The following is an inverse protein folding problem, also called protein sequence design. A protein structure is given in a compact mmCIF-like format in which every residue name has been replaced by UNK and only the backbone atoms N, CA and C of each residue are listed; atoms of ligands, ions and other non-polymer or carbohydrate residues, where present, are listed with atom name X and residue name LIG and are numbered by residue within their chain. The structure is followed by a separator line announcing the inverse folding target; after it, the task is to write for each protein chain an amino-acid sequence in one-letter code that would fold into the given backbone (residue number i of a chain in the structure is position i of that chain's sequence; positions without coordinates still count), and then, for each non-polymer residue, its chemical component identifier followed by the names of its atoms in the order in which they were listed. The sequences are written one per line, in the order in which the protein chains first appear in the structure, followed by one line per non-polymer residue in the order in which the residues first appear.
data_IF_977804628454
#
_entry.id   IF_977804628454
#
_cell.length_a   1.000
_cell.length_b   1.000
_cell.length_c   1.000
_cell.angle_alpha   90.00
_cell.angle_beta   90.00
_cell.angle_gamma   90.00
#
_symmetry.space_group_name_H-M   'P 1'
#
loop_
_entity.id
_entity.type
_entity.pdbx_description
1 polymer ?
#
# COMPACT_ATOMS: atom_id res chain seq x y z
N UNK A 1 6.56 27.62 10.68
CA UNK A 1 6.94 26.04 9.89
C UNK A 1 8.41 25.67 10.05
N UNK A 2 9.38 25.70 10.52
CA UNK A 2 10.65 25.74 10.21
C UNK A 2 10.50 24.09 9.29
N UNK A 3 10.92 23.98 8.12
CA UNK A 3 10.89 23.20 7.38
C UNK A 3 12.70 22.81 7.18
N UNK A 4 13.38 23.26 8.25
CA UNK A 4 14.63 22.96 8.17
C UNK A 4 15.23 21.98 9.03
N UNK A 5 16.14 20.61 8.14
CA UNK A 5 16.53 19.73 9.12
C UNK A 5 17.02 20.31 10.30
N UNK A 6 17.81 19.52 11.59
CA UNK A 6 18.47 19.88 12.41
C UNK A 6 19.81 20.89 12.23
N UNK A 7 19.89 20.59 10.97
CA UNK A 7 21.56 21.39 10.43
C UNK A 7 20.88 22.63 9.71
N UNK A 8 19.63 22.91 9.46
CA UNK A 8 19.24 23.85 8.79
C UNK A 8 18.80 24.43 7.70
N UNK A 9 19.32 23.11 6.72
CA UNK A 9 18.93 23.17 5.28
C UNK A 9 17.57 22.39 5.35
N UNK A 10 16.96 22.90 4.02
CA UNK A 10 15.83 22.58 3.93
C UNK A 10 15.45 20.61 3.79
N UNK A 11 14.25 20.52 4.13
CA UNK A 11 13.95 18.96 3.90
C UNK A 11 13.93 18.76 2.33
N UNK A 12 13.53 19.60 1.74
CA UNK A 12 13.53 19.46 0.08
C UNK A 12 14.88 19.23 -0.43
N UNK A 13 15.82 19.44 0.14
CA UNK A 13 16.92 19.53 -0.45
C UNK A 13 18.19 18.08 -0.11
N UNK A 14 17.35 17.41 1.02
CA UNK A 14 18.04 16.08 1.32
C UNK A 14 17.37 15.08 0.36
N UNK A 15 19.30 14.34 0.09
CA UNK A 15 18.69 13.60 -1.00
C UNK A 15 17.74 12.19 -1.02
N UNK A 16 17.67 11.70 0.65
CA UNK A 16 17.12 10.82 1.05
C UNK A 16 15.52 11.23 1.06
N UNK A 17 15.48 12.17 1.38
CA UNK A 17 13.92 12.63 1.22
C UNK A 17 13.61 12.57 0.39
N UNK A 18 14.16 13.41 -0.93
CA UNK A 18 13.71 13.38 -2.02
C UNK A 18 14.01 11.63 -2.96
N UNK A 19 14.79 10.41 -2.53
CA UNK A 19 15.10 9.63 -2.64
C UNK A 19 13.49 8.75 -2.46
N UNK A 20 12.98 9.03 -1.03
CA UNK A 20 11.78 8.06 -0.68
C UNK A 20 10.27 8.77 -1.15
N UNK A 21 10.46 9.81 -1.67
CA UNK A 21 9.36 10.54 -2.20
C UNK A 21 9.18 10.25 -3.69
N UNK A 22 10.35 9.96 -4.46
CA UNK A 22 10.30 9.22 -5.99
C UNK A 22 10.13 7.91 -5.77
N UNK A 23 10.64 7.01 -4.34
CA UNK A 23 10.15 5.83 -4.51
C UNK A 23 8.39 6.03 -3.94
N UNK A 24 7.72 6.50 -3.55
CA UNK A 24 6.18 6.99 -3.11
C UNK A 24 5.60 7.54 -4.38
N UNK A 25 6.70 7.71 -5.36
CA UNK A 25 5.74 8.54 -6.78
C UNK A 25 5.80 7.22 -7.68
N UNK A 26 7.16 6.90 -7.50
CA UNK A 26 7.07 5.17 -8.61
C UNK A 26 6.18 4.73 -8.16
N UNK A 27 5.53 4.12 -7.35
CA UNK A 27 4.79 2.98 -6.11
C UNK A 27 2.89 3.50 -6.86
N UNK A 28 2.68 4.84 -6.71
CA UNK A 28 1.63 5.24 -7.33
C UNK A 28 1.06 4.96 -8.44
N UNK A 29 2.52 5.72 -9.49
CA UNK A 29 2.06 5.57 -10.89
C UNK A 29 2.56 4.00 -11.52
N UNK A 30 2.74 3.24 -10.50
CA UNK A 30 2.66 1.57 -10.91
C UNK A 30 1.51 1.32 -10.78
N UNK A 31 0.66 1.26 -9.67
CA UNK A 31 -0.77 1.28 -9.30
C UNK A 31 -1.55 1.78 -10.45
N UNK A 32 -1.14 2.76 -10.78
CA UNK A 32 -2.73 3.29 -11.52
C UNK A 32 -2.31 2.87 -12.93
N UNK A 33 -1.00 2.55 -13.56
CA UNK A 33 -0.85 2.36 -14.79
C UNK A 33 -1.37 0.64 -15.19
N UNK A 34 -1.01 0.14 -13.78
CA UNK A 34 -1.25 -1.64 -13.41
C UNK A 34 -2.70 -1.70 -13.68
N UNK A 35 -3.28 -2.39 -15.04
CA UNK A 35 -4.60 -3.06 -15.13
C UNK A 35 -5.15 -3.71 -13.96
N UNK A 36 -6.63 -4.21 -13.59
CA UNK A 36 -7.36 -5.06 -13.15
C UNK A 36 -6.78 -5.42 -12.06
N UNK A 37 -6.97 -6.82 -11.71
CA UNK A 37 -6.73 -7.56 -10.33
C UNK A 37 -5.35 -7.42 -9.56
N UNK A 38 -3.98 -6.94 -10.50
CA UNK A 38 -2.49 -6.34 -10.52
C UNK A 38 -2.52 -5.52 -10.49
N UNK A 39 -3.58 -4.66 -10.83
CA UNK A 39 -3.13 -3.30 -10.48
C UNK A 39 -4.05 -2.51 -8.98
N UNK A 40 -4.92 -3.26 -8.36
CA UNK A 40 -5.30 -3.30 -7.52
C UNK A 40 -4.21 -3.67 -5.83
N UNK A 41 -3.68 -5.03 -6.41
CA UNK A 41 -2.59 -5.64 -5.95
C UNK A 41 -1.61 -4.59 -5.48
N UNK A 42 -1.24 -4.43 -6.38
CA UNK A 42 -0.13 -2.97 -6.29
C UNK A 42 -0.40 -1.68 -5.75
N UNK A 43 -1.65 -1.16 -5.69
CA UNK A 43 -2.36 -0.13 -5.39
C UNK A 43 -2.31 0.07 -3.78
N UNK A 44 -2.99 -1.37 -2.82
CA UNK A 44 -3.32 -1.77 -2.00
C UNK A 44 -1.66 -1.52 -0.88
N UNK A 45 -0.78 -2.63 -1.90
CA UNK A 45 0.55 -2.92 -1.19
C UNK A 45 1.74 -1.49 -1.06
N UNK A 46 1.28 -0.79 -2.21
CA UNK A 46 2.16 0.48 -2.22
C UNK A 46 1.42 1.25 -1.61
N UNK A 47 0.45 1.54 -0.97
CA UNK A 47 -0.26 2.74 -0.55
C UNK A 47 0.27 2.50 1.44
N UNK A 48 0.12 1.19 1.72
CA UNK A 48 0.29 0.71 2.85
C UNK A 48 2.11 0.80 3.19
N UNK A 49 2.85 0.44 2.42
CA UNK A 49 4.42 0.76 2.43
C UNK A 49 4.31 2.30 2.84
N UNK A 50 3.93 3.00 1.57
CA UNK A 50 4.50 4.74 1.29
C UNK A 50 3.80 5.20 2.22
N UNK A 51 2.29 5.19 2.86
CA UNK A 51 1.36 6.05 4.10
C UNK A 51 2.47 5.61 5.28
N UNK A 52 2.73 4.64 5.39
CA UNK A 52 3.89 4.65 6.89
C UNK A 52 5.29 5.27 6.51
N UNK A 53 5.87 5.05 5.11
CA UNK A 53 7.00 5.68 5.09
C UNK A 53 7.32 7.28 4.65
N UNK A 54 5.89 7.89 4.50
CA UNK A 54 5.78 9.12 4.75
C UNK A 54 5.31 9.67 6.01
N UNK A 55 5.07 8.78 6.61
CA UNK A 55 4.61 9.20 8.39
C UNK A 55 6.09 9.21 8.97
N UNK A 56 6.95 8.39 8.39
CA UNK A 56 8.35 7.75 9.01
C UNK A 56 9.18 9.42 9.02
N UNK A 57 9.33 10.01 7.40
CA UNK A 57 9.63 11.26 6.81
C UNK A 57 9.12 12.38 7.61
N UNK A 58 7.95 12.55 7.75
CA UNK A 58 7.55 13.82 8.70
C UNK A 58 7.75 13.62 10.09
N UNK A 59 7.78 12.48 10.65
CA UNK A 59 8.33 12.18 12.15
C UNK A 59 6.72 12.44 13.00
N UNK A 60 7.34 12.85 14.43
CA UNK A 60 6.62 13.24 15.61
C UNK A 60 4.62 13.49 15.02
N UNK A 61 4.77 14.59 14.31
CA UNK A 61 3.71 15.37 13.46
C UNK A 61 2.75 14.68 12.36
N UNK A 62 3.40 13.37 12.30
CA UNK A 62 2.79 13.01 11.59
C UNK A 62 2.15 11.97 11.90
N UNK A 63 1.54 11.57 13.80
CA UNK A 63 0.92 11.01 14.07
C UNK A 63 -0.47 11.52 14.84
N UNK A 64 -0.19 13.67 14.00
CA UNK A 64 -1.38 14.34 14.93
C UNK A 64 -2.67 14.28 13.66
N UNK A 65 -3.24 13.77 14.50
CA UNK A 65 -4.86 13.39 13.95
C UNK A 65 -5.22 14.68 13.05
N UNK A 66 -6.58 14.47 12.41
CA UNK A 66 -6.77 15.50 11.64
C UNK A 66 -7.50 17.01 12.47
N UNK A 67 -6.99 18.09 12.00
CA UNK A 67 -7.22 19.25 12.40
C UNK A 67 -6.69 19.82 13.79
N UNK A 68 -5.72 18.80 14.46
CA UNK A 68 -4.79 19.00 15.63
C UNK A 68 -3.72 19.84 15.90
N UNK A 69 -3.99 20.92 16.96
CA UNK A 69 -2.91 21.66 16.73
C UNK A 69 -1.73 21.27 16.45
N UNK A 70 -0.89 22.69 15.79
CA UNK A 70 0.61 21.89 15.23
C UNK A 70 0.70 20.58 14.26
N UNK A 71 -0.32 20.22 13.66
CA UNK A 71 -0.72 19.23 12.59
C UNK A 71 0.02 19.88 11.68
N UNK A 72 0.14 19.41 10.20
CA UNK A 72 0.88 19.54 8.54
C UNK A 72 -0.34 19.15 7.96
N UNK A 73 -0.38 20.35 7.41
CA UNK A 73 -1.44 19.89 6.36
C UNK A 73 -2.90 19.94 7.33
N UNK A 74 -4.01 18.82 6.82
CA UNK A 74 -4.80 18.59 7.33
C UNK A 74 -4.85 17.54 7.90
N UNK A 75 -3.72 16.90 8.58
CA UNK A 75 -3.99 15.32 8.69
C UNK A 75 -3.91 14.43 7.95
N UNK A 76 -3.95 14.13 6.37
CA UNK A 76 -3.51 13.23 5.50
C UNK A 76 -2.92 12.41 5.55
N UNK A 77 -1.62 12.43 5.98
CA UNK A 77 -0.81 11.40 5.96
C UNK A 77 -0.87 10.60 6.91
N UNK A 78 -1.65 10.91 8.64
CA UNK A 78 -1.68 10.19 9.33
C UNK A 78 -3.16 8.99 9.22
N UNK A 79 -3.71 10.12 8.08
CA UNK A 79 -5.40 9.47 7.46
C UNK A 79 -4.63 8.40 6.72
N UNK A 80 -4.25 9.04 5.87
CA UNK A 80 -3.76 7.51 4.63
C UNK A 80 -3.42 6.74 5.54
N UNK A 81 -2.20 6.45 6.51
CA UNK A 81 -1.75 5.35 7.32
C UNK A 81 -2.52 4.76 7.69
N UNK A 82 -3.93 5.16 8.31
CA UNK A 82 -4.60 4.21 9.15
C UNK A 82 -6.16 3.92 7.89
N UNK A 83 -5.97 4.48 7.06
CA UNK A 83 -6.78 4.20 5.94
C UNK A 83 -6.62 2.91 4.91
N UNK A 84 -5.11 3.10 4.53
CA UNK A 84 -4.32 2.10 3.73
C UNK A 84 -4.55 0.66 4.27
N UNK A 85 -4.42 0.08 5.68
CA UNK A 85 -4.52 -1.02 5.40
C UNK A 85 -6.10 -1.96 5.61
N UNK A 86 -6.84 -0.72 5.10
CA UNK A 86 -8.33 -1.50 4.91
C UNK A 86 -8.59 -1.65 3.17
N UNK A 87 -8.00 -0.98 2.68
CA UNK A 87 -7.38 -1.32 0.96
C UNK A 87 -6.90 -2.91 0.97
N UNK A 88 -6.50 -3.37 1.77
CA UNK A 88 -5.58 -4.95 1.39
C UNK A 88 -6.65 -5.91 1.78
N UNK A 89 -7.93 -5.41 2.58
CA UNK A 89 -8.81 -6.47 2.83
C UNK A 89 -10.19 -6.23 2.00
N UNK A 90 -10.52 -5.10 2.12
CA UNK A 90 -12.07 -4.96 0.91
C UNK A 90 -12.04 -4.92 0.13
N UNK A 91 -13.53 -5.31 -0.44
CA UNK A 91 -13.97 -5.83 -1.90
C UNK A 91 -12.77 -7.40 -2.32
N UNK A 92 -12.54 -7.78 -1.28
CA UNK A 92 -11.78 -9.46 -1.15
C UNK A 92 -9.94 -8.78 -0.90
N UNK A 93 -9.22 -9.90 -0.45
CA UNK A 93 -8.14 -9.82 0.52
C UNK A 93 -7.22 -10.05 -0.92
N UNK A 94 -5.58 -9.04 -0.83
CA UNK A 94 -4.54 -9.31 -2.09
C UNK A 94 -4.08 -10.41 -1.88
N UNK A 95 -4.43 -11.42 -1.04
CA UNK A 95 -3.86 -12.81 -1.44
C UNK A 95 -4.94 -13.88 -1.89
N UNK A 96 -6.40 -12.93 -2.14
CA UNK A 96 -7.22 -13.51 -2.66
C UNK A 96 -7.00 -12.91 -4.19
N UNK A 97 -6.70 -11.86 -4.67
CA UNK A 97 -6.30 -11.51 -5.56
C UNK A 97 -5.29 -12.28 -6.48
N UNK A 98 -3.90 -12.52 -5.77
CA UNK A 98 -3.06 -12.88 -6.00
C UNK A 98 -3.27 -13.94 -6.05
N UNK A 99 -4.00 -14.96 -5.75
CA UNK A 99 -4.53 -16.28 -6.01
C UNK A 99 -5.37 -16.13 -7.27
N UNK A 100 -6.29 -15.52 -8.00
CA UNK A 100 -6.79 -15.08 -9.29
C UNK A 100 -5.46 -14.57 -10.22
N UNK A 101 -4.60 -14.01 -10.02
CA UNK A 101 -3.84 -13.30 -11.41
C UNK A 101 -2.90 -14.84 -11.10
N UNK A 102 -2.52 -15.75 -10.25
CA UNK A 102 -1.75 -16.76 -10.42
C UNK A 102 -2.55 -18.07 -11.55
N UNK A 103 -3.56 -17.75 -11.24
CA UNK A 103 -4.69 -19.12 -11.63
C UNK A 103 -4.96 -18.25 -13.17
N UNK A 104 -5.72 -17.12 -13.45
CA UNK A 104 -5.87 -16.42 -14.74
C UNK A 104 -4.54 -15.67 -15.68
N UNK A 105 -3.78 -15.23 -15.14
CA UNK A 105 -2.76 -14.54 -15.37
C UNK A 105 -1.80 -15.51 -15.54
N UNK A 106 -1.20 -16.36 -15.28
CA UNK A 106 0.07 -17.17 -15.02
C UNK A 106 -0.31 -18.52 -15.43
N UNK A 107 -1.63 -19.33 -15.24
CA UNK A 107 -1.70 -20.51 -15.76
C UNK A 107 -1.72 -21.86 -14.74
N UNK A 108 -1.28 -21.38 -13.14
CA UNK A 108 -0.80 -21.85 -12.25
C UNK A 108 -2.31 -22.34 -11.90
N UNK A 109 -2.30 -23.77 -11.58
CA UNK A 109 -3.20 -24.66 -11.01
C UNK A 109 -4.11 -23.92 -9.77
N UNK A 110 -5.27 -23.79 -9.55
CA UNK A 110 -5.96 -23.87 -8.15
C UNK A 110 -4.92 -24.41 -6.78
N UNK A 111 -4.72 -23.68 -6.24
CA UNK A 111 -3.97 -23.70 -4.48
C UNK A 111 -4.85 -25.00 -4.06
N UNK A 112 -3.77 -25.61 -3.54
CA UNK A 112 -4.96 -27.08 -2.97
C UNK A 112 -4.29 -26.43 -1.02
N UNK A 113 -5.39 -25.82 -0.79
CA UNK A 113 -4.90 -25.86 0.81
C UNK A 113 -5.00 -27.10 1.88
N UNK A 114 -4.28 -26.97 2.83
CA UNK A 114 -4.84 -28.34 3.72
C UNK A 114 -5.90 -28.46 4.06
N UNK A 115 -6.70 -29.72 4.50
CA UNK A 115 -8.05 -29.85 4.84
C UNK A 115 -9.50 -29.55 3.70
N UNK A 116 -8.72 -29.11 2.44
CA UNK A 116 -9.69 -28.77 0.92
C UNK A 116 -9.86 -30.51 1.18
N UNK A 117 -11.76 -30.54 1.47
CA UNK A 117 -12.26 -31.83 0.54
C UNK A 117 -11.92 -32.20 -0.74
N UNK A 118 -11.62 -33.07 -1.24
CA UNK A 118 -11.50 -33.72 -2.61
C UNK A 118 -12.89 -34.02 -2.47
N UNK A 119 -13.79 -33.00 -2.90
CA UNK A 119 -15.14 -33.82 -3.43
C UNK A 119 -14.66 -35.14 -4.66
N UNK A 120 -14.63 -35.86 -4.65
CA UNK A 120 -14.93 -36.54 -5.56
C UNK A 120 -16.15 -36.50 -6.42
N UNK A 121 -16.09 -35.70 -7.73
CA UNK A 121 -16.86 -35.97 -8.72
C UNK A 121 -17.30 -37.39 -9.25
N UNK A 122 -18.86 -37.53 -9.24
CA UNK A 122 -19.00 -39.09 -8.89
C UNK A 122 -19.00 -39.50 -10.28
N UNK A 123 -18.10 -40.47 -10.60
CA UNK A 123 -18.63 -41.35 -11.83
C UNK A 123 -19.33 -40.85 -12.59
N UNK A 124 -19.70 -40.05 -13.84
CA UNK A 124 -20.99 -40.28 -14.63
C UNK A 124 -20.95 -41.84 -15.00
N UNK A 125 -21.84 -42.30 -14.73
CA UNK A 125 -22.34 -43.96 -15.84
C UNK A 125 -22.30 -43.95 -16.98
#
# INVERSE_FOLDING_TARGET
MKTASADGKSMAEDTRVLERLGSAMVDYEAGMCTPGPMGRVKSSDGLVKQAAQLQDLVGPVGLLPMNAEGGIGVGDIEYAHRFAQGTATYGGTVEVFRTIIAQHVLGLPKAQLPGAKVFMAGKKK
#
